data_IF_410268622381
#
_entry.id   IF_410268622381
#
_cell.length_a   1.000
_cell.length_b   1.000
_cell.length_c   1.000
_cell.angle_alpha   90.00
_cell.angle_beta   90.00
_cell.angle_gamma   90.00
#
_symmetry.space_group_name_H-M   'P 1'
#
loop_
_entity.id
_entity.type
_entity.pdbx_description
1 polymer ?
#
# COMPACT_ATOMS: atom_id res chain seq x y z
N UNK A 1 -3.11 14.26 -4.09
CA UNK A 1 -3.42 12.62 -3.37
C UNK A 1 -2.35 12.00 -4.29
N UNK A 2 -1.38 11.57 -3.42
CA UNK A 2 -2.05 10.48 -2.88
C UNK A 2 -0.65 9.18 -2.51
N UNK A 3 -0.53 9.42 -1.09
CA UNK A 3 0.11 8.38 -0.53
C UNK A 3 -0.78 7.94 0.43
N UNK A 4 -0.82 6.22 0.70
CA UNK A 4 -1.91 5.45 1.65
C UNK A 4 -0.68 5.71 2.87
N UNK A 5 -2.01 6.41 3.88
CA UNK A 5 -1.66 6.14 5.15
C UNK A 5 -2.13 5.66 5.69
N UNK A 6 -1.23 4.41 6.50
CA UNK A 6 -1.35 3.52 7.72
C UNK A 6 -1.38 3.48 8.63
N UNK A 7 -2.29 3.69 9.45
CA UNK A 7 -2.03 4.15 11.01
C UNK A 7 -2.60 2.33 12.08
N UNK A 8 -1.44 2.54 12.74
CA UNK A 8 -1.73 1.03 13.51
C UNK A 8 -2.40 1.17 14.22
N UNK A 9 -3.59 0.17 14.06
CA UNK A 9 -4.80 -0.01 15.52
C UNK A 9 -4.06 -1.12 16.61
N UNK A 10 -3.27 -0.68 17.10
CA UNK A 10 -3.25 -1.51 18.49
C UNK A 10 -4.55 -2.06 19.40
N UNK A 11 -4.45 -3.05 19.36
CA UNK A 11 -6.22 -3.43 20.34
C UNK A 11 -5.70 -3.50 21.59
N UNK A 12 -6.36 -2.26 22.35
CA UNK A 12 -6.64 -2.20 23.43
C UNK A 12 -7.74 -1.43 23.97
N UNK A 13 -8.66 -1.60 24.56
CA UNK A 13 -9.95 -1.48 25.00
C UNK A 13 -10.49 -0.24 25.30
N UNK A 14 -9.86 0.57 25.61
CA UNK A 14 -10.41 1.82 25.98
C UNK A 14 -9.83 2.89 25.47
N UNK A 15 -10.32 3.38 24.41
CA UNK A 15 -10.84 4.96 23.96
C UNK A 15 -10.21 5.24 22.74
N UNK A 16 -11.25 5.95 21.76
CA UNK A 16 -11.11 6.26 20.84
C UNK A 16 -9.63 6.88 19.56
N UNK A 17 -10.33 5.97 18.44
CA UNK A 17 -10.59 7.19 17.04
C UNK A 17 -11.88 6.53 16.28
N UNK A 18 -13.11 7.13 16.22
CA UNK A 18 -13.92 7.04 15.46
C UNK A 18 -14.08 8.24 14.33
N UNK A 19 -13.78 7.93 13.00
CA UNK A 19 -13.60 8.91 12.17
C UNK A 19 -12.21 9.60 11.53
N UNK A 20 -11.76 9.47 10.35
CA UNK A 20 -12.11 9.74 9.11
C UNK A 20 -11.79 9.17 8.00
N UNK A 21 -12.12 8.38 7.32
CA UNK A 21 -11.69 7.85 5.93
C UNK A 21 -12.36 6.19 6.23
N UNK A 22 -13.36 5.71 5.54
CA UNK A 22 -13.07 4.64 4.81
C UNK A 22 -12.00 3.79 4.36
N UNK A 23 -10.91 4.12 4.67
CA UNK A 23 -9.06 3.88 3.81
C UNK A 23 -8.41 3.45 4.79
N UNK A 24 -8.91 3.80 6.01
CA UNK A 24 -7.49 3.23 7.06
C UNK A 24 -7.65 1.82 6.61
N UNK A 25 -6.10 1.33 6.89
CA UNK A 25 -5.66 -0.12 7.06
C UNK A 25 -5.24 -0.17 8.02
N UNK A 26 -6.04 -1.63 8.38
CA UNK A 26 -5.59 -2.50 9.79
C UNK A 26 -4.43 -3.51 9.29
N UNK A 27 -3.74 -2.84 10.49
CA UNK A 27 -2.63 -4.12 10.26
C UNK A 27 -2.07 -4.46 11.74
N UNK A 28 -2.15 -6.22 11.93
CA UNK A 28 -1.94 -6.95 12.63
C UNK A 28 -0.41 -7.17 12.90
N UNK A 29 0.08 -7.31 13.78
CA UNK A 29 1.73 -7.94 14.26
C UNK A 29 1.11 -9.40 14.45
N UNK A 30 1.85 -10.57 14.10
CA UNK A 30 1.86 -11.86 14.79
C UNK A 30 2.63 -11.83 15.81
N UNK A 31 4.03 -11.24 15.79
CA UNK A 31 4.86 -11.57 16.72
C UNK A 31 4.20 -11.80 18.36
N UNK A 32 3.17 -10.88 18.24
CA UNK A 32 2.26 -10.68 19.97
C UNK A 32 1.20 -12.30 19.78
N UNK A 33 1.63 -13.05 19.11
CA UNK A 33 1.16 -14.13 19.19
C UNK A 33 2.02 -15.67 19.75
N UNK A 34 3.11 -15.38 19.40
CA UNK A 34 4.43 -16.04 19.05
C UNK A 34 5.79 -16.42 20.23
N UNK A 35 4.80 -15.64 20.84
CA UNK A 35 6.37 -16.39 22.69
C UNK A 35 5.53 -17.58 23.20
N UNK A 36 6.29 -18.38 22.94
CA UNK A 36 6.35 -19.66 23.83
C UNK A 36 7.45 -19.63 23.99
N UNK A 37 8.37 -20.16 25.84
CA UNK A 37 9.18 -20.39 25.89
C UNK A 37 10.07 -22.20 25.58
N UNK A 38 9.29 -22.37 24.58
CA UNK A 38 9.90 -23.46 24.10
C UNK A 38 9.71 -23.81 22.97
N UNK A 39 11.04 -23.48 21.73
CA UNK A 39 11.22 -23.14 20.24
C UNK A 39 10.49 -23.67 19.43
N UNK A 40 9.45 -23.88 19.35
CA UNK A 40 8.45 -24.76 18.46
C UNK A 40 7.24 -23.69 18.01
N UNK A 41 7.02 -23.88 16.81
CA UNK A 41 5.86 -23.00 15.83
C UNK A 41 4.98 -22.56 16.90
N UNK A 42 4.54 -21.15 16.18
CA UNK A 42 3.07 -20.32 16.11
C UNK A 42 2.23 -21.06 16.83
N UNK A 43 1.34 -20.40 17.88
CA UNK A 43 0.57 -21.17 18.75
C UNK A 43 -0.64 -21.08 18.13
N UNK A 44 -1.06 -22.89 17.20
CA UNK A 44 -2.93 -22.40 16.89
C UNK A 44 -4.00 -21.56 17.11
N UNK A 45 -4.25 -22.00 18.19
CA UNK A 45 -4.87 -21.41 19.18
C UNK A 45 -4.74 -19.39 19.70
N UNK A 46 -3.84 -19.07 19.32
CA UNK A 46 -3.73 -17.74 19.26
C UNK A 46 -3.49 -16.95 18.28
N UNK A 47 -3.54 -17.66 16.78
CA UNK A 47 -3.86 -17.09 16.04
C UNK A 47 -5.10 -17.13 15.89
N UNK A 48 -6.21 -18.45 15.55
CA UNK A 48 -7.17 -18.62 15.61
C UNK A 48 -8.39 -17.61 16.59
N UNK A 49 -7.87 -17.62 17.70
CA UNK A 49 -8.68 -16.31 18.68
C UNK A 49 -8.81 -14.52 18.23
N UNK A 50 -7.59 -14.29 17.80
CA UNK A 50 -7.16 -13.02 17.20
C UNK A 50 -7.78 -12.84 16.41
N UNK A 51 -7.58 -13.67 15.66
CA UNK A 51 -8.35 -13.61 13.92
C UNK A 51 -9.97 -13.73 14.21
N UNK A 52 -10.40 -14.55 15.15
CA UNK A 52 -12.05 -14.79 14.94
C UNK A 52 -12.47 -13.04 15.86
N UNK A 53 -11.27 -12.11 16.55
CA UNK A 53 -11.90 -10.91 17.28
C UNK A 53 -11.33 -9.88 16.32
N UNK A 54 -10.66 -10.02 15.22
CA UNK A 54 -10.11 -8.95 14.22
C UNK A 54 -10.95 -8.52 12.88
N UNK A 55 -11.95 -9.68 12.74
CA UNK A 55 -12.11 -10.37 11.49
C UNK A 55 -12.91 -8.88 10.53
N UNK A 56 -13.89 -8.44 11.20
CA UNK A 56 -14.75 -7.62 10.50
C UNK A 56 -14.29 -6.03 9.28
N UNK A 57 -12.53 -5.81 9.85
CA UNK A 57 -11.75 -4.53 9.37
C UNK A 57 -10.73 -4.76 9.31
N UNK A 58 -10.36 -6.06 9.40
CA UNK A 58 -8.72 -6.95 9.34
C UNK A 58 -8.71 -6.64 7.75
N UNK A 59 -7.20 -5.91 7.16
CA UNK A 59 -6.83 -6.01 6.18
C UNK A 59 -5.66 -6.59 5.47
N UNK A 60 -4.76 -6.66 5.91
CA UNK A 60 -3.44 -7.46 6.23
C UNK A 60 -2.73 -8.26 7.34
N UNK A 61 -1.97 -8.64 7.61
CA UNK A 61 -1.14 -9.48 8.66
C UNK A 61 0.32 -8.89 8.73
N UNK A 62 0.67 -8.50 9.34
CA UNK A 62 2.44 -8.44 9.54
C UNK A 62 3.12 -9.59 10.24
N UNK A 63 3.72 -10.22 9.33
CA UNK A 63 5.00 -11.16 9.93
C UNK A 63 6.06 -11.69 9.55
N UNK A 64 7.32 -11.33 10.66
CA UNK A 64 8.66 -11.88 10.00
C UNK A 64 8.58 -13.58 9.82
N UNK A 65 9.12 -13.35 7.87
CA UNK A 65 9.49 -14.37 7.54
C UNK A 65 10.84 -15.48 7.67
N UNK A 66 11.46 -14.69 8.35
CA UNK A 66 12.92 -14.85 8.17
C UNK A 66 13.53 -15.56 9.97
N UNK A 67 13.44 -16.63 9.55
CA UNK A 67 13.59 -17.98 10.95
C UNK A 67 14.50 -18.50 10.10
N UNK A 68 16.17 -19.06 10.98
CA UNK A 68 16.40 -19.29 10.30
C UNK A 68 16.25 -21.44 10.69
N UNK A 69 15.56 -21.41 10.82
CA UNK A 69 15.16 -22.85 10.97
C UNK A 69 14.14 -23.41 10.42
N UNK A 70 13.44 -22.64 9.11
CA UNK A 70 12.36 -22.67 8.58
C UNK A 70 12.37 -22.06 7.11
N UNK A 71 11.87 -22.71 5.68
CA UNK A 71 11.48 -21.82 4.59
C UNK A 71 10.63 -20.88 4.78
N UNK A 72 10.96 -19.78 3.91
CA UNK A 72 9.73 -19.20 3.56
C UNK A 72 8.54 -19.50 3.28
N UNK A 73 8.92 -20.58 2.10
CA UNK A 73 7.17 -21.30 1.68
C UNK A 73 6.30 -21.99 3.11
N UNK A 74 7.35 -22.56 4.01
CA UNK A 74 7.16 -23.51 5.00
C UNK A 74 6.06 -22.30 6.20
N UNK A 75 7.13 -21.13 6.45
CA UNK A 75 6.18 -20.35 7.20
C UNK A 75 4.55 -19.27 6.20
N UNK A 76 4.65 -19.12 5.12
CA UNK A 76 4.20 -18.72 4.74
C UNK A 76 2.40 -19.56 3.97
N UNK A 77 2.58 -21.14 4.01
CA UNK A 77 2.06 -22.01 4.00
C UNK A 77 1.23 -22.44 5.75
N UNK A 78 1.96 -21.99 6.73
CA UNK A 78 1.37 -21.99 8.00
C UNK A 78 0.69 -21.18 7.54
N UNK A 79 1.10 -19.89 7.71
CA UNK A 79 0.14 -18.94 8.21
C UNK A 79 -1.17 -18.78 7.20
N UNK A 80 -1.02 -19.06 5.96
CA UNK A 80 -2.69 -19.12 4.77
C UNK A 80 -3.06 -20.19 5.76
N UNK A 81 -2.50 -21.17 6.27
CA UNK A 81 -3.42 -21.79 6.74
C UNK A 81 -4.96 -21.82 7.80
N UNK A 82 -4.42 -20.36 8.43
CA UNK A 82 -4.94 -20.08 9.42
C UNK A 82 -5.41 -18.45 9.51
N UNK A 83 -5.04 -17.95 8.48
CA UNK A 83 -5.58 -16.87 7.82
C UNK A 83 -6.54 -17.09 6.15
N UNK A 84 -8.08 -16.05 6.60
CA UNK A 84 -8.59 -16.53 5.17
C UNK A 84 -8.33 -16.03 4.12
N UNK A 85 -8.30 -16.14 2.67
CA UNK A 85 -7.77 -15.74 1.83
C UNK A 85 -7.77 -14.61 1.54
N UNK A 86 -8.84 -13.52 1.78
CA UNK A 86 -8.69 -12.40 1.56
C UNK A 86 -7.90 -11.53 2.16
N UNK A 87 -7.30 -12.28 3.23
CA UNK A 87 -6.30 -11.11 4.39
C UNK A 87 -4.71 -11.04 3.39
N UNK A 88 -4.32 -10.26 3.01
CA UNK A 88 -3.32 -9.98 2.66
C UNK A 88 -2.07 -10.34 3.29
N UNK A 89 -0.93 -10.77 3.28
CA UNK A 89 0.58 -11.05 4.01
C UNK A 89 1.46 -9.93 3.73
N UNK A 90 1.88 -9.09 4.58
CA UNK A 90 2.87 -8.22 4.55
C UNK A 90 4.47 -8.73 5.37
N UNK A 91 5.02 -9.12 4.77
CA UNK A 91 6.18 -9.39 5.03
C UNK A 91 7.15 -8.56 5.99
N UNK A 92 7.55 -8.80 7.26
CA UNK A 92 8.31 -7.98 7.64
C UNK A 92 9.65 -7.66 7.54
N UNK A 93 10.27 -6.70 7.20
CA UNK A 93 11.81 -7.06 6.75
C UNK A 93 12.48 -6.19 8.04
N UNK A 94 13.13 -6.85 8.94
CA UNK A 94 13.83 -6.62 10.22
C UNK A 94 15.33 -6.85 10.65
N UNK A 95 15.70 -8.05 9.95
CA UNK A 95 16.90 -8.43 10.44
C UNK A 95 18.12 -8.85 9.24
N UNK A 96 19.15 -9.49 9.27
CA UNK A 96 20.10 -9.51 8.53
C UNK A 96 19.48 -10.45 8.05
N UNK A 97 19.04 -11.79 8.59
CA UNK A 97 18.80 -13.16 7.99
C UNK A 97 17.07 -12.72 7.30
N UNK A 98 16.34 -11.69 7.27
CA UNK A 98 15.36 -11.16 6.21
C UNK A 98 16.13 -10.39 4.88
N UNK A 99 17.39 -10.07 4.92
CA UNK A 99 18.06 -9.33 3.90
C UNK A 99 18.71 -10.18 3.03
N UNK A 100 19.66 -11.36 3.77
CA UNK A 100 19.78 -12.44 3.10
C UNK A 100 19.21 -13.22 1.91
N UNK A 101 17.66 -13.54 2.39
CA UNK A 101 16.34 -14.20 1.63
C UNK A 101 15.48 -12.80 0.97
N UNK A 102 15.32 -11.37 1.14
CA UNK A 102 14.86 -10.93 0.74
C UNK A 102 14.18 -11.17 -0.43
N UNK A 103 14.29 -11.26 -1.44
CA UNK A 103 13.89 -11.70 -2.59
C UNK A 103 12.70 -12.54 -2.75
N UNK A 104 13.27 -13.96 -2.21
CA UNK A 104 12.12 -15.00 -1.66
C UNK A 104 11.10 -14.65 -0.86
N UNK A 105 11.43 -13.84 0.29
CA UNK A 105 10.38 -13.30 0.96
C UNK A 105 9.59 -12.38 0.41
N UNK A 106 9.97 -11.28 -0.23
CA UNK A 106 9.11 -10.62 -0.80
C UNK A 106 7.94 -11.62 -2.11
N UNK A 107 8.83 -12.19 -3.01
CA UNK A 107 8.12 -13.26 -3.99
C UNK A 107 6.74 -13.58 -3.03
N UNK A 108 7.22 -14.25 -1.94
CA UNK A 108 5.94 -15.11 -1.56
C UNK A 108 5.17 -14.29 -0.79
N UNK A 109 4.98 -13.16 -0.37
CA UNK A 109 4.25 -12.68 0.03
C UNK A 109 3.26 -11.40 -0.54
N UNK A 110 2.42 -11.29 -0.11
CA UNK A 110 1.92 -9.93 -1.21
C UNK A 110 2.11 -8.20 -0.83
N UNK A 111 3.46 -8.10 0.09
CA UNK A 111 3.82 -6.99 0.28
C UNK A 111 4.85 -6.98 1.59
N UNK A 112 5.32 -5.89 1.46
CA UNK A 112 7.02 -5.94 2.19
C UNK A 112 6.23 -4.21 3.70
N UNK A 113 7.18 -4.74 4.41
CA UNK A 113 7.10 -3.46 5.95
C UNK A 113 8.70 -3.41 5.69
N UNK A 114 9.25 -2.25 5.53
CA UNK A 114 10.74 -1.78 6.28
C UNK A 114 10.31 -1.10 7.63
N UNK A 115 10.95 -2.66 8.52
CA UNK A 115 10.69 -1.43 9.77
C UNK A 115 12.16 -1.25 10.26
N UNK A 116 12.06 0.39 10.29
CA UNK A 116 13.74 0.52 10.68
C UNK A 116 14.05 0.70 11.70
N UNK A 117 13.22 0.51 12.94
CA UNK A 117 14.09 0.84 14.13
C UNK A 117 14.49 -0.80 14.14
N UNK A 118 13.57 -1.53 14.50
CA UNK A 118 14.25 -3.22 14.52
C UNK A 118 15.46 -3.77 13.43
N UNK A 119 15.33 -3.14 12.27
CA UNK A 119 16.53 -2.92 11.44
C UNK A 119 17.73 -2.53 12.26
N UNK A 120 17.68 -1.03 12.30
CA UNK A 120 18.98 -0.37 12.80
C UNK A 120 19.29 -1.11 14.34
N UNK A 121 18.66 -1.59 14.70
CA UNK A 121 19.24 -2.69 15.95
C UNK A 121 20.35 -3.56 15.29
N UNK A 122 20.22 -4.37 14.34
CA UNK A 122 20.84 -5.85 13.58
C UNK A 122 22.21 -4.76 12.54
N UNK A 123 21.73 -3.69 11.93
CA UNK A 123 22.83 -3.65 11.38
C UNK A 123 23.26 -2.13 11.10
N UNK A 124 24.79 -1.69 11.36
CA UNK A 124 24.97 0.17 10.35
C UNK A 124 24.03 0.77 10.35
N UNK A 125 23.63 1.50 11.24
CA UNK A 125 22.86 2.94 11.12
C UNK A 125 22.49 3.39 9.75
N UNK A 126 24.10 3.49 9.52
CA UNK A 126 24.18 4.35 8.45
C UNK A 126 23.68 3.74 6.76
N UNK A 127 23.67 2.44 6.99
CA UNK A 127 23.37 1.22 5.73
C UNK A 127 21.76 1.31 5.75
N UNK A 128 20.70 1.71 7.11
CA UNK A 128 19.81 1.80 7.08
C UNK A 128 19.13 2.19 5.57
N UNK A 129 19.23 3.72 5.23
CA UNK A 129 18.48 4.25 4.25
C UNK A 129 18.88 3.64 2.90
N UNK A 130 20.13 3.03 2.54
CA UNK A 130 20.16 2.44 1.05
C UNK A 130 19.45 0.92 1.17
N UNK A 131 19.67 0.44 2.27
CA UNK A 131 18.91 -0.79 2.49
C UNK A 131 17.33 -0.93 1.91
N UNK A 132 16.48 0.33 2.90
CA UNK A 132 15.45 0.39 2.86
C UNK A 132 15.15 1.06 0.93
N UNK A 133 15.61 1.72 0.07
CA UNK A 133 15.72 1.98 -0.85
C UNK A 133 16.26 0.66 -1.56
N UNK A 134 16.44 -0.25 -1.64
CA UNK A 134 16.68 -1.71 -2.09
C UNK A 134 15.27 -2.23 -1.90
N UNK A 135 15.03 -2.35 -0.72
CA UNK A 135 13.34 -3.07 -0.49
C UNK A 135 12.94 -2.14 -1.37
N UNK A 136 12.37 -0.98 -1.37
CA UNK A 136 11.16 -0.26 -1.68
C UNK A 136 11.71 -0.78 -3.59
N UNK A 137 12.25 -0.49 -4.11
CA UNK A 137 12.80 -0.72 -5.16
C UNK A 137 12.39 -2.43 -5.87
N UNK A 138 12.95 -2.98 -4.91
CA UNK A 138 12.37 -4.24 -5.06
C UNK A 138 11.01 -5.15 -5.68
N UNK A 139 10.25 -4.44 -3.65
CA UNK A 139 8.22 -4.53 -4.03
C UNK A 139 7.99 -4.04 -5.47
N UNK A 140 8.77 -2.63 -6.02
CA UNK A 140 8.09 -2.24 -7.22
C UNK A 140 8.36 -2.68 -8.14
N UNK A 141 9.38 -3.41 -8.14
CA UNK A 141 9.84 -4.23 -9.78
C UNK A 141 8.89 -5.44 -9.43
N UNK A 142 8.60 -6.01 -8.26
CA UNK A 142 7.56 -7.15 -8.17
C UNK A 142 6.23 -6.62 -8.25
N UNK A 143 5.73 -5.66 -8.05
CA UNK A 143 4.71 -5.04 -8.21
C UNK A 143 3.68 -5.91 -6.69
N UNK A 144 4.71 -5.70 -5.99
CA UNK A 144 3.88 -5.80 -4.13
C UNK A 144 4.02 -4.40 -3.69
N UNK A 145 2.98 -3.76 -3.03
CA UNK A 145 3.11 -2.62 -1.98
C UNK A 145 4.38 -2.64 -0.92
N UNK A 146 4.66 -1.34 -0.71
CA UNK A 146 5.52 -1.65 0.59
C UNK A 146 4.94 -0.36 1.51
N UNK A 147 5.68 -0.50 2.43
CA UNK A 147 5.47 0.22 4.03
C UNK A 147 6.95 0.14 4.49
N UNK A 148 6.96 1.69 5.14
CA UNK A 148 7.90 2.37 5.34
C UNK A 148 7.45 2.94 6.87
N UNK A 149 8.39 2.32 7.95
CA UNK A 149 7.77 2.05 8.96
C UNK A 149 8.57 2.08 10.71
N UNK A 150 8.02 2.96 11.06
CA UNK A 150 9.14 3.20 12.72
C UNK A 150 10.12 4.72 12.88
N UNK A 151 10.26 5.33 13.26
CA UNK A 151 10.95 6.59 13.76
C UNK A 151 10.20 7.70 12.67
N UNK A 152 9.64 7.56 11.86
CA UNK A 152 9.25 8.55 11.32
C UNK A 152 9.33 10.03 11.78
N UNK A 153 8.29 10.33 12.82
CA UNK A 153 7.72 11.75 13.66
C UNK A 153 7.92 11.34 14.77
N UNK A 154 8.89 10.27 15.08
CA UNK A 154 9.17 10.02 17.04
C UNK A 154 8.77 10.98 17.81
N UNK A 155 9.43 12.09 17.52
CA UNK A 155 9.15 13.62 18.71
C UNK A 155 8.06 13.55 18.92
N UNK A 156 7.14 13.36 17.99
CA UNK A 156 5.98 13.84 17.93
C UNK A 156 4.76 13.32 18.91
N UNK A 157 5.65 11.99 19.55
CA UNK A 157 4.64 11.21 20.46
C UNK A 157 4.81 12.13 21.94
N UNK A 158 6.15 12.95 22.00
CA UNK A 158 6.15 13.82 22.79
C UNK A 158 5.31 15.45 22.79
N UNK A 159 5.83 15.77 21.63
CA UNK A 159 5.94 17.34 21.08
C UNK A 159 5.16 17.33 20.13
N UNK A 160 4.29 18.96 19.73
CA UNK A 160 3.42 19.08 18.66
C UNK A 160 3.56 19.12 17.68
N UNK A 161 5.01 19.10 17.08
CA UNK A 161 6.12 19.50 16.20
C UNK A 161 7.22 18.93 15.73
N UNK A 162 7.22 18.35 14.38
CA UNK A 162 8.46 17.45 14.37
C UNK A 162 10.05 18.13 14.32
N UNK A 163 10.67 17.35 14.09
CA UNK A 163 12.10 18.24 13.68
C UNK A 163 12.04 18.11 12.78
N UNK A 164 13.36 18.88 12.02
CA UNK A 164 13.96 19.34 10.37
C UNK A 164 14.26 17.69 10.17
N UNK A 165 14.80 17.13 10.90
CA UNK A 165 15.72 15.89 10.13
C UNK A 165 14.06 14.45 9.84
N UNK A 166 13.38 14.29 10.65
CA UNK A 166 12.16 13.97 10.85
C UNK A 166 11.54 14.08 9.40
N UNK A 167 11.27 15.34 9.30
CA UNK A 167 10.36 15.85 8.00
C UNK A 167 11.36 15.49 6.81
N UNK A 168 12.67 15.60 6.55
CA UNK A 168 13.56 15.34 5.77
C UNK A 168 13.91 13.71 5.08
N UNK A 169 13.58 12.84 6.72
CA UNK A 169 13.32 11.65 6.47
C UNK A 169 12.25 11.00 5.45
N UNK A 170 10.83 11.83 6.78
CA UNK A 170 9.74 11.08 5.80
C UNK A 170 9.88 11.42 4.20
N UNK A 171 10.37 12.74 4.03
CA UNK A 171 10.44 13.08 2.32
C UNK A 171 11.31 12.35 1.28
N UNK A 172 12.47 11.91 2.27
CA UNK A 172 12.87 10.88 1.24
C UNK A 172 12.29 9.30 1.49
N UNK A 173 11.57 9.21 2.52
CA UNK A 173 10.84 7.82 2.12
C UNK A 173 9.62 7.95 0.81
N UNK A 174 9.34 8.70 0.80
CA UNK A 174 8.07 9.21 -0.51
C UNK A 174 9.03 9.87 -1.50
N UNK A 175 9.97 10.03 -1.98
CA UNK A 175 11.32 10.29 -2.87
C UNK A 175 11.98 8.38 -3.10
N UNK A 176 11.59 7.84 -2.73
CA UNK A 176 12.36 6.27 -2.78
C UNK A 176 10.70 5.81 -3.42
N UNK A 177 9.55 6.22 -3.54
CA UNK A 177 8.31 5.43 -3.93
C UNK A 177 8.11 4.43 -2.94
N UNK A 178 8.01 4.66 -1.51
CA UNK A 178 7.11 4.09 -0.89
C UNK A 178 5.39 3.87 -1.52
N UNK A 179 4.58 2.96 -1.12
CA UNK A 179 3.47 3.44 -1.54
C UNK A 179 2.87 3.76 -0.24
N UNK A 180 3.41 3.28 1.17
CA UNK A 180 2.53 3.59 2.08
C UNK A 180 3.66 4.02 3.41
N UNK A 181 3.13 5.46 3.99
CA UNK A 181 3.85 5.42 5.53
C UNK A 181 3.56 5.07 6.45
N UNK A 182 3.97 4.61 7.58
CA UNK A 182 3.44 4.08 8.81
C UNK A 182 3.67 4.48 10.02
N UNK A 183 2.51 5.15 10.46
CA UNK A 183 2.84 5.85 11.92
C UNK A 183 2.50 4.93 13.31
N UNK A 184 3.34 4.69 14.38
CA UNK A 184 3.50 3.59 15.16
C UNK A 184 3.34 3.77 16.82
N UNK A 185 3.77 4.72 17.65
CA UNK A 185 3.83 5.25 18.66
C UNK A 185 3.28 6.66 18.35
N UNK A 186 3.01 7.50 17.73
CA UNK A 186 2.80 8.61 17.34
C UNK A 186 1.45 8.72 17.33
N UNK A 187 0.59 7.54 16.45
CA UNK A 187 -0.61 7.95 16.71
C UNK A 187 -1.16 6.79 18.03
N UNK A 188 -0.84 6.13 18.31
CA UNK A 188 -1.49 4.66 19.23
C UNK A 188 -1.43 5.45 20.51
N UNK A 189 -0.13 5.87 20.88
CA UNK A 189 0.09 6.42 22.41
C UNK A 189 0.19 7.92 22.49
N UNK A 190 0.41 8.70 21.38
CA UNK A 190 1.11 9.84 21.05
C UNK A 190 0.49 10.86 21.99
N UNK A 191 1.03 11.96 22.59
CA UNK A 191 0.03 13.20 23.02
C UNK A 191 -0.71 13.84 21.78
N UNK A 192 -0.02 13.72 20.76
CA UNK A 192 -0.60 14.58 18.86
C UNK A 192 -0.75 13.65 18.28
N UNK A 193 -2.08 12.62 18.22
CA UNK A 193 -2.02 11.47 17.03
C UNK A 193 -2.26 12.34 15.79
N UNK A 194 -3.38 13.22 16.13
CA UNK A 194 -4.01 14.45 14.91
C UNK A 194 -3.13 14.67 13.94
N UNK A 195 -2.33 15.15 15.13
CA UNK A 195 -1.15 16.01 14.20
C UNK A 195 0.01 15.52 13.49
N UNK A 196 0.66 14.41 13.90
CA UNK A 196 1.89 13.98 13.64
C UNK A 196 0.56 13.60 12.11
N UNK A 197 -0.26 12.69 12.50
CA UNK A 197 -1.13 12.68 10.63
C UNK A 197 -1.18 13.63 9.51
N UNK A 198 -1.29 14.69 10.17
CA UNK A 198 -1.59 16.50 9.13
C UNK A 198 -0.27 16.28 8.64
N UNK A 199 1.32 16.44 10.22
CA UNK A 199 2.47 16.32 9.27
C UNK A 199 3.02 15.30 8.18
N UNK A 200 2.49 14.45 8.60
CA UNK A 200 2.98 13.18 7.78
C UNK A 200 1.97 13.15 6.32
N UNK A 201 0.98 14.02 6.25
CA UNK A 201 0.37 13.30 5.00
C UNK A 201 0.43 15.06 4.17
N UNK A 202 0.89 15.78 5.02
CA UNK A 202 1.11 17.32 4.43
C UNK A 202 2.72 17.18 3.42
N UNK A 203 3.60 17.12 4.24
CA UNK A 203 4.97 16.26 3.82
C UNK A 203 4.91 15.72 2.54
N UNK A 204 3.86 15.12 2.74
CA UNK A 204 3.85 13.57 1.39
C UNK A 204 3.09 14.27 0.24
N UNK A 205 2.08 15.11 0.59
CA UNK A 205 1.68 15.69 -0.50
C UNK A 205 2.66 16.60 -1.12
N UNK A 206 2.96 17.47 -0.19
CA UNK A 206 3.90 18.33 -1.09
C UNK A 206 5.14 17.58 -1.80
N UNK A 207 6.18 16.89 -1.35
CA UNK A 207 6.86 15.75 -2.13
C UNK A 207 6.73 15.63 -3.78
N UNK A 208 4.98 14.85 -3.42
CA UNK A 208 4.75 14.75 -4.24
C UNK A 208 4.03 15.40 -5.54
N UNK A 209 3.75 16.51 -5.22
CA UNK A 209 3.64 17.65 -5.83
C UNK A 209 4.64 18.21 -6.53
N UNK A 210 5.95 18.70 -6.13
CA UNK A 210 7.07 19.16 -6.61
C UNK A 210 7.46 18.05 -7.32
N UNK A 211 7.23 16.57 -7.13
CA UNK A 211 8.33 15.57 -8.24
C UNK A 211 7.05 16.17 -9.54
N UNK A 212 6.15 15.91 -9.37
CA UNK A 212 5.10 16.64 -10.68
C UNK A 212 5.17 17.79 -11.40
N UNK A 213 5.61 18.66 -10.60
CA UNK A 213 6.32 19.92 -11.15
C UNK A 213 7.53 20.22 -11.74
N UNK A 214 8.53 19.51 -11.47
CA UNK A 214 9.52 19.19 -11.74
C UNK A 214 9.57 18.16 -13.32
N UNK A 215 8.86 17.84 -13.20
CA UNK A 215 7.95 16.28 -14.60
C UNK A 215 9.01 15.56 -14.61
N UNK A 216 9.51 15.11 -13.25
CA UNK A 216 10.65 13.74 -13.02
C UNK A 216 9.51 12.42 -13.32
N UNK A 217 9.58 12.44 -15.35
CA UNK A 217 9.58 11.29 -15.39
C UNK A 217 10.62 10.14 -15.32
N UNK A 218 10.73 9.33 -14.24
CA UNK A 218 11.64 8.57 -14.29
C UNK A 218 11.46 7.38 -15.45
N UNK A 219 12.55 6.62 -16.36
CA UNK A 219 11.87 5.77 -17.31
C UNK A 219 11.55 4.91 -16.52
N UNK A 220 10.44 4.04 -17.15
CA UNK A 220 9.79 2.84 -16.79
C UNK A 220 10.53 1.82 -17.03
N UNK A 221 11.84 1.53 -16.06
CA UNK A 221 12.47 0.56 -16.12
C UNK A 221 11.84 -0.36 -15.05
N UNK A 222 10.71 -0.75 -15.50
CA UNK A 222 9.81 -1.96 -14.49
C UNK A 222 10.74 -3.06 -15.15
N UNK A 223 11.05 -3.83 -14.35
CA UNK A 223 11.04 -5.48 -15.16
C UNK A 223 10.26 -5.76 -15.40
N UNK A 224 9.76 -6.99 -16.39
CA UNK A 224 8.43 -7.86 -16.36
C UNK A 224 8.28 -8.56 -15.52
N UNK A 225 6.97 -9.01 -14.83
CA UNK A 225 6.44 -9.32 -13.69
C UNK A 225 5.56 -10.17 -14.38
N UNK A 226 4.95 -10.21 -15.37
CA UNK A 226 3.64 -11.05 -16.21
C UNK A 226 4.37 -12.83 -15.69
N UNK A 227 3.68 -13.66 -15.45
CA UNK A 227 3.71 -14.97 -15.45
C UNK A 227 2.66 -15.61 -16.76
N UNK A 228 1.72 -15.20 -17.06
CA UNK A 228 0.85 -15.63 -18.60
C UNK A 228 1.09 -14.48 -19.44
N UNK A 229 0.71 -14.48 -20.73
CA UNK A 229 0.74 -13.80 -21.55
C UNK A 229 -0.53 -12.86 -21.20
N UNK A 230 -1.66 -13.09 -20.62
CA UNK A 230 -2.59 -12.38 -20.44
C UNK A 230 -2.50 -10.74 -19.59
N UNK A 231 -1.46 -11.42 -18.70
CA UNK A 231 -0.39 -10.65 -17.42
C UNK A 231 0.33 -9.70 -18.27
N UNK A 232 0.87 -9.66 -19.48
CA UNK A 232 1.94 -9.08 -20.79
C UNK A 232 0.65 -7.91 -20.99
N UNK A 233 -0.59 -8.50 -21.42
CA UNK A 233 -1.01 -7.66 -21.81
C UNK A 233 -1.81 -6.63 -21.56
N UNK A 234 -1.82 -7.05 -19.23
CA UNK A 234 -2.73 -6.33 -18.93
C UNK A 234 -1.86 -4.63 -18.25
N UNK A 235 -0.61 -5.43 -18.15
CA UNK A 235 0.93 -4.71 -17.67
C UNK A 235 0.97 -3.76 -19.34
N UNK A 236 1.20 -3.72 -20.21
CA UNK A 236 1.55 -3.33 -21.02
C UNK A 236 0.45 -1.87 -21.67
N UNK A 237 -0.97 -2.53 -20.92
CA UNK A 237 -2.02 -1.48 -21.41
C UNK A 237 -1.83 -0.48 -19.90
N UNK A 238 -1.25 -1.17 -18.59
CA UNK A 238 -1.04 -0.07 -17.77
C UNK A 238 0.05 0.68 -17.93
N UNK A 239 1.07 0.83 -18.71
CA UNK A 239 2.28 1.15 -19.01
C UNK A 239 1.89 1.99 -19.84
N UNK A 240 1.06 1.74 -21.01
CA UNK A 240 0.87 2.64 -22.50
C UNK A 240 -0.77 3.59 -21.83
N UNK A 241 -1.48 3.14 -20.70
CA UNK A 241 -2.37 4.37 -20.39
C UNK A 241 -1.68 5.17 -18.91
N UNK A 242 -0.36 5.06 -18.78
CA UNK A 242 0.39 5.80 -17.64
C UNK A 242 1.14 6.78 -18.45
N UNK A 243 1.89 6.11 -19.40
CA UNK A 243 2.31 7.44 -20.45
C UNK A 243 1.46 8.27 -21.21
N UNK A 244 0.30 7.91 -22.44
CA UNK A 244 -0.68 8.46 -22.59
C UNK A 244 -1.36 9.50 -21.54
N UNK A 245 -1.45 9.13 -19.80
CA UNK A 245 -2.16 9.85 -19.01
C UNK A 245 -1.12 11.35 -18.69
N UNK A 246 0.33 11.29 -18.60
CA UNK A 246 1.16 12.09 -17.98
C UNK A 246 1.05 12.27 -19.24
N UNK A 247 1.55 12.56 -20.42
CA UNK A 247 1.31 13.49 -22.04
C UNK A 247 0.34 14.18 -21.82
N UNK A 248 -1.21 13.74 -22.36
CA UNK A 248 -2.02 13.97 -22.45
C UNK A 248 -2.41 15.56 -21.01
N UNK A 249 -1.63 15.32 -19.71
CA UNK A 249 -2.12 15.93 -18.51
C UNK A 249 -3.31 15.66 -18.13
N UNK A 250 -3.66 14.02 -18.41
CA UNK A 250 -5.45 13.91 -18.00
C UNK A 250 -5.46 14.41 -16.94
N UNK A 251 -6.86 14.32 -16.61
CA UNK A 251 -7.23 14.80 -15.03
C UNK A 251 -7.20 13.78 -14.37
N UNK A 252 -7.95 12.52 -14.55
CA UNK A 252 -8.07 11.23 -13.86
C UNK A 252 -7.29 9.94 -14.94
N UNK A 253 -7.10 8.87 -14.04
CA UNK A 253 -7.47 7.74 -14.65
C UNK A 253 -8.42 6.53 -14.17
N UNK A 254 -9.48 5.60 -14.76
CA UNK A 254 -10.17 4.88 -14.21
C UNK A 254 -10.25 3.53 -14.38
N UNK A 255 -10.33 2.90 -13.57
CA UNK A 255 -9.54 1.10 -13.82
C UNK A 255 -10.81 0.69 -13.01
N UNK A 256 -11.08 -0.30 -14.01
CA UNK A 256 -12.31 -1.54 -13.49
C UNK A 256 -11.65 -2.47 -13.38
N UNK A 257 -11.71 -3.08 -11.99
CA UNK A 257 -10.62 -4.17 -11.60
C UNK A 257 -12.08 -5.15 -10.78
N UNK A 258 -12.13 -6.66 -10.98
CA UNK A 258 -12.60 -7.51 -9.73
C UNK A 258 -11.66 -8.21 -9.11
N UNK A 259 -10.22 -8.09 -9.40
CA UNK A 259 -9.43 -8.62 -8.84
C UNK A 259 -8.13 -8.23 -8.05
N UNK A 260 -8.45 -6.70 -8.73
CA UNK A 260 -7.41 -5.67 -8.07
C UNK A 260 -5.83 -5.59 -8.90
N UNK A 261 -5.66 -6.64 -10.07
CA UNK A 261 -4.70 -6.83 -10.23
C UNK A 261 -3.98 -5.53 -11.02
N UNK A 262 -4.70 -5.13 -12.47
CA UNK A 262 -4.61 -3.99 -13.30
C UNK A 262 -4.77 -2.73 -12.12
N UNK A 263 -5.29 -2.58 -11.52
CA UNK A 263 -5.31 -1.58 -10.47
C UNK A 263 -3.47 -1.47 -9.45
N UNK A 264 -3.16 -2.51 -9.70
CA UNK A 264 -2.09 -2.58 -9.03
C UNK A 264 -1.04 -2.37 -10.17
N UNK A 265 -0.88 -2.99 -11.08
CA UNK A 265 -0.43 -2.49 -12.82
C UNK A 265 0.22 -0.74 -12.67
N UNK A 266 -1.27 -0.11 -12.83
CA UNK A 266 -1.29 0.94 -12.80
C UNK A 266 -1.22 1.93 -11.84
N UNK A 267 -0.99 1.62 -10.19
CA UNK A 267 -0.31 2.09 -9.19
C UNK A 267 1.03 2.07 -9.33
N UNK A 268 1.84 0.77 -9.57
CA UNK A 268 3.24 0.69 -9.90
C UNK A 268 3.97 1.62 -11.06
N UNK A 269 2.35 1.60 -12.06
CA UNK A 269 3.47 3.35 -12.95
C UNK A 269 3.39 4.37 -12.55
N UNK A 270 3.10 4.32 -11.29
CA UNK A 270 2.67 5.85 -10.41
C UNK A 270 2.51 7.06 -12.04
N UNK A 271 1.35 7.09 -12.42
CA UNK A 271 0.83 8.55 -12.89
C UNK A 271 0.72 9.53 -12.43
N UNK A 272 0.64 10.67 -12.94
CA UNK A 272 0.93 12.01 -12.11
C UNK A 272 -0.33 12.56 -11.77
N UNK A 273 -1.71 11.67 -12.22
CA UNK A 273 -3.08 12.05 -12.21
C UNK A 273 -3.49 10.92 -11.15
N UNK A 274 -4.85 11.65 -10.33
CA UNK A 274 -5.21 10.21 -9.14
C UNK A 274 -6.00 9.22 -10.41
N UNK A 275 -5.84 8.08 -9.74
CA UNK A 275 -6.78 6.59 -10.00
C UNK A 275 -7.62 6.38 -9.40
N UNK A 276 -8.30 6.50 -10.25
CA UNK A 276 -9.96 6.11 -9.50
C UNK A 276 -10.18 4.64 -9.83
N UNK A 277 -10.10 3.57 -8.99
CA UNK A 277 -9.78 2.16 -9.02
C UNK A 277 -11.49 1.55 -9.12
N UNK A 278 -11.98 0.97 -9.28
CA UNK A 278 -14.03 0.48 -9.25
C UNK A 278 -13.97 -1.38 -8.65
N UNK A 279 -14.64 -1.61 -8.05
CA UNK A 279 -14.76 -3.29 -7.97
C UNK A 279 -15.76 -3.46 -7.51
N UNK A 280 -16.25 -4.49 -7.68
CA UNK A 280 -17.51 -4.93 -6.86
C UNK A 280 -17.25 -5.76 -5.98
N UNK A 281 -16.44 -5.96 -5.19
CA UNK A 281 -15.62 -6.64 -3.89
C UNK A 281 -14.99 -5.89 -3.00
N UNK A 282 -15.79 -5.93 -1.83
CA UNK A 282 -15.22 -4.87 -0.48
C UNK A 282 -13.80 -5.38 -0.06
N UNK A 283 -13.64 -6.81 -0.51
CA UNK A 283 -12.16 -7.36 0.30
C UNK A 283 -11.30 -6.55 -0.70
N UNK A 284 -11.35 -6.68 -2.19
CA UNK A 284 -10.49 -5.99 -3.05
C UNK A 284 -10.36 -4.66 -2.84
N UNK A 285 -11.70 -3.86 -2.53
CA UNK A 285 -11.97 -2.26 -2.41
C UNK A 285 -10.57 -2.17 -1.11
N UNK A 286 -10.88 -2.65 -0.15
CA UNK A 286 -9.97 -2.47 0.97
C UNK A 286 -8.69 -2.76 0.83
N UNK A 287 -8.11 -3.95 -0.08
CA UNK A 287 -6.47 -3.82 -0.24
C UNK A 287 -5.85 -3.30 -1.08
N UNK A 288 -6.80 -2.40 -2.18
CA UNK A 288 -6.42 -1.89 -2.92
C UNK A 288 -6.14 -0.15 -2.31
N UNK A 289 -6.66 -0.31 -0.78
CA UNK A 289 -5.94 0.93 -0.09
C UNK A 289 -4.27 1.27 0.20
N UNK A 290 -3.55 -0.14 0.19
CA UNK A 290 -2.49 -0.10 0.29
C UNK A 290 -1.59 0.43 -0.79
N UNK A 291 -2.15 0.24 -1.70
CA UNK A 291 -1.16 0.73 -3.17
C UNK A 291 -1.61 2.01 -3.16
N UNK A 292 -0.30 2.65 -3.78
CA UNK A 292 0.08 3.96 -4.31
C UNK A 292 -0.92 4.50 -5.18
N UNK A 293 -1.62 5.79 -4.90
CA UNK A 293 -2.45 6.87 -6.51
C UNK A 293 -3.80 6.38 -6.12
N UNK A 294 -4.13 5.23 -5.75
CA UNK A 294 -5.15 4.83 -6.03
C UNK A 294 -6.43 4.97 -4.48
N UNK A 295 -7.54 5.72 -5.19
CA UNK A 295 -8.82 6.06 -4.83
C UNK A 295 -10.07 4.71 -4.94
N UNK A 296 -10.10 3.90 -4.18
CA UNK A 296 -10.65 2.32 -4.32
C UNK A 296 -12.58 2.61 -4.31
N UNK A 297 -13.19 2.38 -5.00
CA UNK A 297 -14.73 2.39 -5.01
C UNK A 297 -15.35 1.24 -5.16
N UNK A 298 -16.48 0.56 -3.80
CA UNK A 298 -16.95 -0.52 -4.13
C UNK A 298 -18.49 0.35 -5.64
N UNK A 299 -18.22 -0.49 -7.12
CA UNK A 299 -19.58 -0.58 -7.73
C UNK A 299 -19.69 -1.81 -8.37
N UNK A 300 -20.89 -1.70 -8.83
CA UNK A 300 -21.71 -3.13 -9.09
C UNK A 300 -21.73 -2.78 -10.40
N UNK A 301 -20.95 -3.65 -11.37
CA UNK A 301 -20.89 -3.60 -12.69
C UNK A 301 -21.93 -4.03 -13.37
N UNK A 302 -22.44 -3.39 -14.62
CA UNK A 302 -22.98 -3.72 -15.40
C UNK A 302 -22.18 -4.48 -16.85
N UNK A 303 -22.87 -5.14 -18.05
CA UNK A 303 -22.31 -5.73 -18.87
C UNK A 303 -21.73 -4.67 -19.78
N UNK A 304 -22.92 -3.86 -19.86
CA UNK A 304 -22.54 -2.61 -20.40
C UNK A 304 -21.64 -1.75 -19.70
N UNK A 305 -20.72 -1.31 -20.41
CA UNK A 305 -19.53 -0.28 -19.79
C UNK A 305 -20.13 0.93 -19.76
N UNK A 306 -20.78 1.42 -20.89
CA UNK A 306 -21.57 2.95 -21.08
C UNK A 306 -22.49 3.48 -19.82
N UNK A 307 -22.85 2.75 -18.88
CA UNK A 307 -23.74 2.20 -18.06
C UNK A 307 -23.00 2.42 -17.05
N UNK A 308 -21.85 1.80 -16.61
CA UNK A 308 -20.93 1.81 -15.67
C UNK A 308 -19.86 3.32 -15.60
N UNK A 309 -19.75 3.84 -16.95
CA UNK A 309 -18.60 4.92 -16.84
C UNK A 309 -20.00 6.24 -16.36
N UNK A 310 -21.28 6.20 -16.93
CA UNK A 310 -21.78 7.12 -16.28
C UNK A 310 -22.69 6.85 -14.58
N UNK A 311 -22.54 6.13 -14.40
CA UNK A 311 -22.53 5.84 -13.10
C UNK A 311 -21.43 6.32 -12.30
N UNK A 312 -19.99 5.88 -12.77
CA UNK A 312 -18.87 6.46 -12.44
C UNK A 312 -18.98 7.95 -12.04
N UNK A 313 -19.50 8.29 -13.22
CA UNK A 313 -19.30 10.16 -13.39
C UNK A 313 -20.13 10.31 -12.04
N UNK A 314 -21.34 10.25 -12.28
CA UNK A 314 -22.48 10.80 -11.54
C UNK A 314 -21.98 10.43 -10.27
N UNK A 315 -21.45 9.41 -9.35
CA UNK A 315 -21.00 9.11 -8.28
C UNK A 315 -19.71 10.24 -8.08
N UNK A 316 -18.92 10.00 -8.33
CA UNK A 316 -17.56 11.40 -8.57
C UNK A 316 -18.07 12.47 -8.85
N UNK A 317 -18.58 13.15 -9.14
CA UNK A 317 -19.33 14.04 -9.57
C UNK A 317 -19.92 14.99 -7.92
N UNK A 318 -20.59 13.92 -7.49
CA UNK A 318 -21.74 14.25 -6.30
C UNK A 318 -20.19 14.35 -5.32
N UNK A 319 -19.31 13.49 -5.44
CA UNK A 319 -18.51 13.72 -3.97
C UNK A 319 -17.03 15.07 -4.85
N UNK A 320 -17.24 15.61 -6.00
CA UNK A 320 -16.76 16.95 -6.16
C UNK A 320 -15.33 16.60 -6.58
N UNK A 321 -15.19 14.98 -6.96
CA UNK A 321 -13.78 14.53 -7.30
C UNK A 321 -13.16 14.94 -8.86
N UNK A 322 -14.77 15.00 -9.14
CA UNK A 322 -14.17 15.11 -10.59
C UNK A 322 -15.39 16.36 -11.08
N UNK A 323 -15.21 16.79 -12.29
CA UNK A 323 -15.81 18.07 -13.00
C UNK A 323 -16.08 17.77 -14.80
N UNK A 324 -17.23 18.15 -15.23
CA UNK A 324 -17.85 18.25 -16.48
C UNK A 324 -16.46 19.34 -17.20
N UNK A 325 -16.14 18.30 -18.52
CA UNK A 325 -15.02 18.59 -19.52
C UNK A 325 -13.69 18.20 -18.97
N UNK A 326 -13.41 17.47 -17.91
CA UNK A 326 -12.15 16.59 -17.45
C UNK A 326 -12.00 15.43 -18.61
N UNK A 327 -10.60 15.79 -18.64
CA UNK A 327 -10.42 14.35 -19.87
C UNK A 327 -9.88 13.03 -18.97
N UNK A 328 -10.45 11.89 -19.19
CA UNK A 328 -10.23 10.75 -18.42
C UNK A 328 -9.49 9.70 -19.43
N UNK A 329 -8.88 8.70 -18.90
CA UNK A 329 -8.90 7.14 -19.55
C UNK A 329 -9.55 5.88 -18.65
N UNK A 330 -9.96 5.79 -19.11
CA UNK A 330 -10.74 4.37 -18.54
C UNK A 330 -9.88 2.87 -19.35
N UNK A 331 -10.56 1.93 -18.16
CA UNK A 331 -8.78 0.55 -18.05
C UNK A 331 -10.13 -0.38 -17.69
N UNK A 332 -10.40 -1.61 -18.19
CA UNK A 332 -10.85 -2.54 -17.20
C UNK A 332 -10.28 -4.05 -17.71
N UNK A 333 -10.17 -4.73 -17.03
CA UNK A 333 -10.16 -6.09 -16.93
C UNK A 333 -10.95 -6.88 -17.61
N UNK A 334 -12.23 -6.55 -17.55
CA UNK A 334 -13.45 -6.97 -17.99
C UNK A 334 -13.42 -7.03 -19.86
N UNK A 335 -12.29 -6.42 -20.07
CA UNK A 335 -12.53 -6.00 -21.54
C UNK A 335 -10.91 -6.04 -22.28
N UNK A 336 -10.13 -5.87 -21.57
CA UNK A 336 -8.15 -5.90 -21.64
C UNK A 336 -8.85 -4.85 -22.73
N UNK A 337 -9.00 -3.63 -22.06
CA UNK A 337 -9.08 -2.21 -23.37
C UNK A 337 -8.57 -0.80 -22.63
N UNK A 338 -8.22 -0.02 -23.22
CA UNK A 338 -8.08 1.82 -23.23
C UNK A 338 -9.33 2.26 -24.07
N UNK A 339 -10.11 3.84 -23.56
CA UNK A 339 -11.01 4.23 -23.59
C UNK A 339 -10.32 5.65 -23.32
N UNK A 340 -10.85 6.61 -24.30
CA UNK A 340 -9.86 8.31 -23.68
C UNK A 340 -11.77 8.73 -24.11
N UNK A 341 -11.98 9.67 -23.08
CA UNK A 341 -13.23 10.66 -23.41
C UNK A 341 -13.33 11.62 -22.34
N UNK A 342 -14.23 12.37 -22.83
CA UNK A 342 -14.49 13.22 -21.40
C UNK A 342 -15.56 13.32 -20.75
N UNK A 343 -15.44 13.85 -19.77
CA UNK A 343 -16.64 13.51 -18.30
C UNK A 343 -17.66 14.35 -19.00
N UNK A 344 -19.36 13.83 -19.25
CA UNK A 344 -19.62 14.92 -19.59
C UNK A 344 -21.21 15.50 -19.43
#
# INVERSE_FOLDING_TARGET
>A
MALSLCAALIADPHYILTLLLDNLICIMHLNDILHSPIGSLICPRAVKRVMEAAMPRLQCLKADLAHKDLHVFQSMSFINSYTPSDIAVIAKIESIDSLTNLEEIIRASDGAMVARGDLGAQIPLEQVPSIQQKIVKLCRQLNKPVIVASQLLESMIEYPIPTRAEVADVSEAVHQRADALMLSGESAMGRYPDKALIVLSSVSLRIERWWREEKHHEPLELEDVSSSFSDKISEEICISAAKMANKLEVDAVFVYTKGGHMASLLSRCRPDCPIFAFTNSTSVRRRLNLQWGLIPFRLTFSDDMESNLNRTFSLLKARGMIKSGDLVIALSDMLQSIQVMNVP
#
